data_IF_553569415574
#
_entry.id   IF_553569415574
#
_cell.length_a   1.000
_cell.length_b   1.000
_cell.length_c   1.000
_cell.angle_alpha   90.00
_cell.angle_beta   90.00
_cell.angle_gamma   90.00
#
_symmetry.space_group_name_H-M   'P 1'
#
loop_
_entity.id
_entity.type
_entity.pdbx_description
1 polymer ?
#
# COMPACT_ATOMS: atom_id res chain seq x y z
N UNK A 1 33.02 -36.10 -19.64
CA UNK A 1 32.61 -35.15 -18.65
C UNK A 1 31.61 -34.58 -18.94
N UNK A 2 30.15 -34.05 -18.98
CA UNK A 2 29.48 -32.93 -19.08
C UNK A 2 29.50 -31.77 -18.40
N UNK A 3 30.22 -30.75 -18.84
CA UNK A 3 30.38 -29.53 -18.24
C UNK A 3 28.76 -28.93 -18.26
N UNK A 4 27.93 -29.19 -17.42
CA UNK A 4 27.07 -28.13 -17.50
C UNK A 4 27.51 -26.60 -17.17
N UNK A 5 27.14 -26.46 -18.79
CA UNK A 5 26.70 -24.79 -18.79
C UNK A 5 25.36 -24.41 -18.00
N UNK A 6 26.46 -23.78 -16.65
CA UNK A 6 25.10 -22.82 -15.73
C UNK A 6 24.70 -22.02 -16.41
N UNK A 7 23.78 -21.81 -17.56
CA UNK A 7 23.29 -20.95 -18.03
C UNK A 7 22.73 -19.64 -17.19
N UNK A 8 23.16 -18.25 -17.58
CA UNK A 8 22.87 -16.93 -16.64
C UNK A 8 21.53 -17.00 -16.87
N UNK A 9 21.50 -16.84 -15.18
CA UNK A 9 19.68 -17.18 -14.76
C UNK A 9 19.37 -15.64 -15.35
N UNK A 10 17.81 -15.71 -16.01
CA UNK A 10 17.41 -14.43 -16.68
C UNK A 10 17.07 -13.38 -15.61
N UNK A 11 16.83 -11.84 -15.81
CA UNK A 11 17.44 -11.42 -14.95
C UNK A 11 15.79 -10.68 -14.39
N UNK A 12 14.70 -10.90 -15.26
CA UNK A 12 13.03 -11.04 -14.60
C UNK A 12 13.18 -12.51 -14.21
N UNK A 13 11.61 -12.59 -13.42
CA UNK A 13 11.63 -14.13 -13.29
C UNK A 13 10.49 -14.41 -14.30
N UNK A 14 9.81 -13.85 -15.20
CA UNK A 14 9.57 -14.21 -16.45
C UNK A 14 9.79 -13.54 -17.94
N UNK A 15 9.78 -14.30 -18.90
CA UNK A 15 10.32 -13.32 -19.90
C UNK A 15 9.08 -12.25 -20.47
N UNK A 16 7.91 -12.76 -20.55
CA UNK A 16 6.97 -11.83 -21.10
C UNK A 16 7.23 -10.24 -20.12
N UNK A 17 7.66 -10.41 -18.45
CA UNK A 17 7.68 -9.51 -17.37
C UNK A 17 8.98 -8.42 -18.18
N UNK A 18 9.61 -8.79 -18.81
CA UNK A 18 11.00 -7.96 -18.97
C UNK A 18 10.39 -6.49 -19.53
N UNK A 19 9.29 -6.41 -20.21
CA UNK A 19 9.24 -5.06 -21.02
C UNK A 19 8.40 -4.83 -19.97
N UNK A 20 7.38 -4.81 -19.71
CA UNK A 20 6.41 -3.97 -18.64
C UNK A 20 6.97 -3.44 -17.27
N UNK A 21 7.62 -4.73 -16.61
CA UNK A 21 8.47 -4.77 -15.92
C UNK A 21 9.60 -2.94 -15.73
N UNK A 22 10.33 -3.07 -17.02
CA UNK A 22 11.20 -2.25 -17.44
C UNK A 22 10.80 -1.17 -17.11
N UNK A 23 8.86 -0.83 -18.00
CA UNK A 23 8.82 0.08 -18.62
C UNK A 23 8.28 0.79 -17.05
N UNK A 24 7.52 0.16 -16.09
CA UNK A 24 6.73 0.67 -14.97
C UNK A 24 8.09 1.01 -13.84
N UNK A 25 9.02 0.31 -13.77
CA UNK A 25 10.02 1.11 -12.95
C UNK A 25 10.91 1.81 -13.47
N UNK A 26 11.12 2.22 -14.58
CA UNK A 26 11.18 3.45 -15.02
C UNK A 26 10.82 4.56 -15.00
N UNK A 27 9.25 4.17 -15.02
CA UNK A 27 7.78 5.09 -15.64
C UNK A 27 8.23 5.53 -14.17
N UNK A 28 8.18 4.93 -12.84
CA UNK A 28 7.98 5.26 -11.68
C UNK A 28 9.32 6.00 -10.90
N UNK A 29 10.23 5.35 -11.53
CA UNK A 29 11.87 6.02 -10.83
C UNK A 29 12.01 7.75 -11.27
N UNK A 30 11.73 7.58 -13.21
CA UNK A 30 12.09 8.89 -13.91
C UNK A 30 10.77 9.92 -13.58
N UNK A 31 9.81 9.42 -13.41
CA UNK A 31 8.41 10.26 -13.10
C UNK A 31 8.42 10.73 -12.12
N UNK A 32 8.92 9.98 -11.06
CA UNK A 32 9.01 10.42 -9.73
C UNK A 32 10.06 11.58 -9.60
N UNK A 33 11.47 11.39 -10.26
CA UNK A 33 11.96 12.90 -9.99
C UNK A 33 11.36 14.02 -10.94
N UNK A 34 10.89 14.07 -12.05
CA UNK A 34 10.19 14.72 -13.00
C UNK A 34 9.34 15.34 -12.47
N UNK A 35 8.14 15.45 -11.10
CA UNK A 35 6.82 15.52 -10.90
C UNK A 35 7.57 16.41 -9.89
N UNK A 36 9.06 16.73 -9.53
CA UNK A 36 9.37 17.70 -8.32
C UNK A 36 9.72 19.12 -9.66
N UNK A 37 10.78 18.86 -10.78
CA UNK A 37 10.81 19.75 -11.74
C UNK A 37 9.37 20.15 -12.20
N UNK A 38 8.35 19.84 -12.31
CA UNK A 38 7.57 20.04 -13.19
C UNK A 38 6.23 20.94 -12.16
N UNK A 39 6.69 20.32 -10.24
CA UNK A 39 5.86 21.47 -9.58
C UNK A 39 6.62 22.50 -9.18
N UNK A 40 7.91 22.55 -9.67
CA UNK A 40 8.76 24.07 -9.45
C UNK A 40 8.22 25.42 -10.53
N UNK A 41 8.15 24.43 -11.68
CA UNK A 41 7.95 25.88 -12.83
C UNK A 41 6.94 26.51 -12.81
N UNK A 42 6.91 28.26 -13.16
CA UNK A 42 5.71 28.92 -13.16
C UNK A 42 4.51 28.81 -14.15
N UNK A 43 3.95 27.59 -13.73
CA UNK A 43 2.80 27.64 -14.30
C UNK A 43 1.59 25.99 -13.55
N UNK A 44 0.55 26.61 -13.36
CA UNK A 44 -0.41 25.98 -12.56
C UNK A 44 -0.70 24.71 -13.31
N UNK A 45 -1.20 24.75 -14.64
CA UNK A 45 -1.10 23.76 -14.86
C UNK A 45 -0.42 22.15 -15.57
N UNK A 46 1.32 22.41 -15.43
CA UNK A 46 2.44 22.30 -14.91
C UNK A 46 2.14 21.71 -14.04
N UNK A 47 2.16 22.31 -12.83
CA UNK A 47 1.88 21.85 -11.34
C UNK A 47 1.22 21.38 -11.08
N UNK A 48 -0.13 21.15 -11.61
CA UNK A 48 -1.11 19.72 -11.61
C UNK A 48 -0.98 18.87 -12.31
N UNK A 49 0.03 18.74 -13.36
CA UNK A 49 0.41 17.36 -13.89
C UNK A 49 1.27 17.25 -12.96
N UNK A 50 2.63 17.65 -12.36
CA UNK A 50 3.39 17.21 -11.45
C UNK A 50 2.81 16.61 -10.48
N UNK A 51 1.72 16.72 -9.57
CA UNK A 51 0.85 16.35 -8.11
C UNK A 51 0.41 15.07 -9.02
N UNK A 52 0.14 15.31 -10.51
CA UNK A 52 -0.76 13.92 -10.31
C UNK A 52 0.58 13.02 -10.17
N UNK A 53 1.42 13.32 -11.41
CA UNK A 53 2.82 12.53 -11.84
C UNK A 53 3.05 11.96 -10.48
N UNK A 54 3.57 12.45 -9.17
CA UNK A 54 4.00 12.40 -8.16
C UNK A 54 2.94 11.15 -7.44
N UNK A 55 1.93 11.87 -7.59
CA UNK A 55 1.05 11.15 -6.54
C UNK A 55 0.72 9.18 -6.99
N UNK A 56 0.84 9.46 -8.73
CA UNK A 56 1.07 8.02 -9.98
C UNK A 56 2.02 7.16 -9.68
N UNK A 57 3.42 7.89 -9.17
CA UNK A 57 4.70 7.15 -9.11
C UNK A 57 5.16 6.86 -7.89
N UNK A 58 4.43 6.97 -6.58
CA UNK A 58 3.85 7.05 -5.18
C UNK A 58 3.14 5.62 -5.21
N UNK A 59 1.99 5.73 -5.78
CA UNK A 59 1.14 4.57 -5.89
C UNK A 59 1.88 3.62 -6.54
N UNK A 60 2.41 3.60 -8.00
CA UNK A 60 3.20 2.69 -8.31
C UNK A 60 4.25 2.22 -7.35
N UNK A 61 5.18 3.15 -7.13
CA UNK A 61 6.50 2.55 -6.07
C UNK A 61 5.74 1.40 -4.42
N UNK A 62 4.56 2.02 -4.22
CA UNK A 62 3.84 0.98 -3.43
C UNK A 62 3.49 -0.26 -3.70
N UNK A 63 3.10 -0.61 -4.76
CA UNK A 63 2.63 -1.97 -5.19
C UNK A 63 3.96 -1.94 -6.02
N UNK A 64 4.84 -1.68 -6.69
CA UNK A 64 6.26 -2.64 -7.19
C UNK A 64 6.77 -3.12 -6.21
N UNK A 65 7.02 -2.46 -4.54
CA UNK A 65 7.50 -2.75 -3.47
C UNK A 65 6.97 -3.82 -3.40
N UNK A 66 5.02 -4.13 -3.24
CA UNK A 66 4.56 -5.18 -2.78
C UNK A 66 5.14 -6.71 -4.18
N UNK A 67 5.33 -6.73 -5.29
CA UNK A 67 5.28 -7.10 -5.98
C UNK A 67 6.98 -7.98 -5.68
N UNK A 68 7.68 -7.26 -5.48
CA UNK A 68 9.05 -7.54 -4.77
C UNK A 68 8.96 -8.29 -3.64
N UNK A 69 7.92 -7.91 -2.89
CA UNK A 69 8.14 -9.06 -1.58
C UNK A 69 7.63 -10.34 -1.76
N UNK A 70 6.93 -10.39 -3.02
CA UNK A 70 6.32 -11.82 -3.57
C UNK A 70 7.57 -12.56 -4.61
N UNK A 71 8.63 -11.47 -4.63
CA UNK A 71 9.64 -11.79 -5.65
C UNK A 71 9.17 -12.24 -7.18
N UNK A 72 7.77 -11.73 -7.39
CA UNK A 72 7.48 -11.32 -8.97
C UNK A 72 8.22 -10.40 -10.28
N UNK A 73 9.06 -9.75 -9.36
CA UNK A 73 9.58 -8.70 -10.86
C UNK A 73 11.04 -9.75 -11.17
N UNK A 74 12.05 -10.16 -10.43
CA UNK A 74 13.62 -10.24 -10.83
C UNK A 74 13.45 -11.81 -10.28
N UNK A 75 14.26 -12.66 -11.21
CA UNK A 75 14.55 -14.17 -10.87
C UNK A 75 15.59 -14.28 -9.28
N UNK A 76 16.05 -13.13 -9.39
CA UNK A 76 16.87 -13.11 -7.99
C UNK A 76 15.91 -12.30 -6.64
N UNK A 77 16.46 -12.93 -5.56
CA UNK A 77 15.75 -12.44 -4.93
C UNK A 77 16.20 -11.11 -3.75
N UNK A 78 17.64 -11.12 -4.32
CA UNK A 78 18.54 -9.89 -3.82
C UNK A 78 18.07 -8.95 -4.52
N UNK A 79 17.92 -8.97 -6.20
CA UNK A 79 17.32 -7.96 -7.41
C UNK A 79 15.86 -7.56 -6.61
N UNK A 80 14.91 -8.49 -6.27
CA UNK A 80 13.62 -8.11 -5.72
C UNK A 80 14.18 -7.36 -4.12
N UNK A 81 14.89 -7.52 -3.59
CA UNK A 81 15.56 -6.73 -1.79
C UNK A 81 15.37 -5.29 -2.63
N UNK A 82 16.63 -4.93 -3.28
CA UNK A 82 17.19 -3.72 -3.70
C UNK A 82 16.15 -2.94 -4.38
N UNK A 83 15.06 -3.53 -5.18
CA UNK A 83 14.35 -2.93 -5.75
C UNK A 83 13.29 -2.48 -4.82
N UNK A 84 12.66 -3.02 -3.86
CA UNK A 84 11.96 -2.82 -2.95
C UNK A 84 12.47 -1.88 -1.99
N UNK A 85 13.66 -2.04 -1.67
CA UNK A 85 14.05 -1.07 -0.83
C UNK A 85 14.12 0.68 -1.77
N UNK A 86 14.69 0.71 -2.98
CA UNK A 86 14.23 2.06 -3.82
C UNK A 86 12.61 2.09 -3.62
N UNK A 87 11.78 1.12 -4.20
CA UNK A 87 10.34 1.50 -4.07
C UNK A 87 9.76 2.37 -3.11
N UNK A 88 10.35 1.63 -1.77
CA UNK A 88 10.37 1.81 -0.57
C UNK A 88 10.38 3.18 -0.23
N UNK A 89 11.74 3.92 -0.49
CA UNK A 89 11.58 5.05 -0.78
C UNK A 89 10.99 6.27 -1.22
N UNK A 90 10.89 5.68 -2.34
CA UNK A 90 9.89 6.46 -3.01
C UNK A 90 8.09 6.82 -2.47
N UNK A 91 8.03 5.24 -2.14
CA UNK A 91 6.43 5.25 -1.21
C UNK A 91 6.24 6.12 -0.01
N UNK A 92 7.50 6.73 0.65
CA UNK A 92 7.76 7.27 1.43
C UNK A 92 8.22 6.55 2.92
N UNK A 93 7.88 4.86 2.80
CA UNK A 93 7.83 4.37 4.12
C UNK A 93 8.94 3.78 4.44
N UNK A 94 10.62 4.13 3.98
CA UNK A 94 11.85 3.49 3.76
C UNK A 94 12.30 4.10 5.08
N UNK A 95 11.64 4.58 6.18
CA UNK A 95 12.05 3.99 7.82
C UNK A 95 11.76 2.75 8.28
N UNK A 96 11.12 1.72 7.89
CA UNK A 96 11.24 0.80 8.34
C UNK A 96 12.07 0.41 6.75
N UNK A 97 12.85 -1.24 6.86
CA UNK A 97 13.38 -1.92 5.82
C UNK A 97 12.34 -2.81 4.89
N UNK A 98 12.40 -2.64 3.83
CA UNK A 98 11.85 -3.88 2.79
C UNK A 98 11.51 -4.94 3.23
N UNK A 99 12.19 -5.88 4.15
CA UNK A 99 12.20 -7.07 4.75
C UNK A 99 11.78 -6.74 6.29
N UNK A 100 11.28 -5.81 6.52
CA UNK A 100 10.36 -5.90 7.81
C UNK A 100 8.93 -5.38 7.06
N UNK A 101 9.05 -4.85 6.17
CA UNK A 101 7.26 -4.65 5.24
C UNK A 101 7.31 -6.07 4.80
N UNK A 102 8.00 -6.54 4.09
CA UNK A 102 7.77 -7.94 3.58
C UNK A 102 7.22 -8.89 4.57
N UNK A 103 7.98 -8.71 5.61
CA UNK A 103 8.13 -9.66 6.61
C UNK A 103 6.01 -9.79 7.27
N UNK A 104 5.99 -8.72 7.75
CA UNK A 104 4.65 -8.23 7.90
C UNK A 104 3.36 -8.96 6.91
N UNK A 105 3.64 -8.41 5.48
CA UNK A 105 2.82 -9.10 4.94
C UNK A 105 2.74 -10.17 4.14
N UNK A 106 3.98 -10.99 4.62
CA UNK A 106 3.96 -12.53 3.85
C UNK A 106 3.24 -13.05 5.26
N UNK A 107 3.14 -12.52 6.32
CA UNK A 107 2.97 -12.67 7.59
C UNK A 107 0.96 -12.46 7.57
N UNK A 108 0.66 -11.61 6.85
CA UNK A 108 -0.71 -11.75 6.63
C UNK A 108 -1.19 -12.45 5.88
N UNK A 109 -0.98 -12.92 4.62
CA UNK A 109 -1.43 -13.91 3.84
C UNK A 109 -1.42 -15.28 4.17
N UNK A 110 0.04 -15.54 5.31
CA UNK A 110 -0.31 -16.41 5.57
C UNK A 110 -0.94 -16.83 6.93
N UNK A 111 -1.46 -15.85 7.54
CA UNK A 111 -2.50 -16.22 9.12
C UNK A 111 -3.89 -15.58 8.70
N UNK A 112 -4.40 -14.89 7.48
CA UNK A 112 -5.77 -14.46 6.53
C UNK A 112 -6.19 -13.31 8.05
N UNK A 113 -4.96 -12.81 8.14
CA UNK A 113 -5.58 -11.62 9.33
C UNK A 113 -4.64 -10.28 9.20
N UNK A 114 -5.53 -9.22 9.53
CA UNK A 114 -5.03 -8.13 9.22
C UNK A 114 -4.42 -7.31 10.68
N UNK A 115 -2.63 -7.98 10.74
CA UNK A 115 -1.65 -7.76 11.65
C UNK A 115 -0.71 -6.61 11.35
N UNK A 116 -1.42 -5.91 12.73
CA UNK A 116 -0.36 -4.03 13.15
C UNK A 116 0.09 -4.33 14.29
N UNK A 117 1.38 -3.88 14.55
CA UNK A 117 1.82 -3.76 15.68
C UNK A 117 2.23 -2.64 16.32
N UNK A 118 1.14 -1.89 16.20
CA UNK A 118 0.83 -0.52 16.46
C UNK A 118 -0.83 -0.37 17.11
N UNK A 119 -0.99 -0.43 18.54
CA UNK A 119 -2.27 -0.54 18.59
C UNK A 119 -2.87 0.92 18.75
N UNK A 120 -3.33 1.80 17.11
CA UNK A 120 -3.97 3.15 16.93
C UNK A 120 -4.96 3.18 17.95
N UNK A 121 -6.08 2.41 17.78
CA UNK A 121 -7.25 2.62 18.50
C UNK A 121 -7.43 2.43 19.74
N UNK A 122 -6.06 1.90 20.65
CA UNK A 122 -6.04 1.55 22.02
C UNK A 122 -5.34 3.30 21.87
N UNK A 123 -4.11 3.52 21.03
CA UNK A 123 -3.60 5.40 21.60
C UNK A 123 -5.01 6.38 21.65
N UNK A 124 -6.04 5.94 20.67
CA UNK A 124 -6.67 7.45 20.23
C UNK A 124 -8.07 6.67 21.74
N UNK A 125 -8.16 5.60 22.57
CA UNK A 125 -9.31 5.54 23.58
C UNK A 125 -8.91 6.14 25.10
N UNK A 126 -7.33 6.53 24.76
CA UNK A 126 -6.22 6.78 26.21
C UNK A 126 -6.08 8.42 26.07
N UNK A 127 -6.38 8.71 24.69
CA UNK A 127 -5.94 10.16 23.98
C UNK A 127 -7.30 11.03 23.64
N UNK A 128 -7.90 11.58 24.42
CA UNK A 128 -9.64 11.96 24.12
C UNK A 128 -9.23 13.13 23.25
N UNK A 129 -7.84 13.97 23.07
CA UNK A 129 -7.80 14.86 22.47
C UNK A 129 -7.29 14.88 20.86
N UNK A 130 -6.50 13.27 20.99
CA UNK A 130 -5.90 13.50 19.59
C UNK A 130 -7.30 12.08 19.33
N UNK A 131 -7.98 11.96 19.69
CA UNK A 131 -8.87 11.02 19.08
C UNK A 131 -9.99 12.40 18.15
N UNK A 132 -10.15 13.26 19.01
CA UNK A 132 -10.69 14.34 18.48
C UNK A 132 -10.20 15.00 17.16
N UNK A 133 -9.50 15.38 17.35
CA UNK A 133 -8.53 15.68 16.36
C UNK A 133 -8.52 14.84 14.95
N UNK A 134 -8.09 13.77 15.41
CA UNK A 134 -8.34 12.46 13.89
C UNK A 134 -9.34 12.45 13.45
N UNK A 135 -11.00 12.91 14.21
CA UNK A 135 -11.73 12.89 13.75
C UNK A 135 -12.12 13.76 13.01
N UNK A 136 -11.74 14.98 13.44
CA UNK A 136 -11.95 16.51 12.51
C UNK A 136 -11.49 16.58 11.30
N UNK A 137 -10.01 15.65 11.35
CA UNK A 137 -9.42 15.47 10.44
C UNK A 137 -9.64 14.85 9.11
N UNK A 138 -9.92 13.18 9.76
CA UNK A 138 -10.97 12.61 8.91
C UNK A 138 -12.07 12.75 8.34
N UNK A 139 -12.73 13.89 9.08
CA UNK A 139 -13.96 14.34 8.63
C UNK A 139 -13.61 15.27 7.17
N UNK A 140 -12.56 15.95 8.01
CA UNK A 140 -12.11 17.29 6.32
C UNK A 140 -11.38 16.56 4.99
N UNK A 141 -11.84 14.82 5.21
CA UNK A 141 -10.20 14.29 4.39
C UNK A 141 -9.37 14.70 4.69
N UNK A 142 -8.92 14.80 5.76
CA UNK A 142 -7.19 14.49 5.72
C UNK A 142 -6.92 13.14 6.19
N UNK A 143 -6.07 12.02 6.06
CA UNK A 143 -6.15 10.40 5.93
C UNK A 143 -5.43 10.82 7.78
N UNK A 144 -5.67 11.41 8.55
CA UNK A 144 -5.03 11.50 9.52
C UNK A 144 -4.26 10.22 10.84
N UNK A 145 -5.00 9.25 10.35
CA UNK A 145 -4.72 8.16 11.30
C UNK A 145 -3.27 7.29 10.13
N UNK A 146 -3.59 7.82 8.96
CA UNK A 146 -2.76 6.91 7.97
C UNK A 146 -1.46 8.02 8.31
N UNK A 147 -1.83 9.01 8.46
CA UNK A 147 -0.10 9.72 8.85
C UNK A 147 -0.01 9.57 9.88
N UNK A 148 -0.80 9.11 10.83
CA UNK A 148 -0.61 8.93 12.83
C UNK A 148 0.51 7.27 12.25
N UNK A 149 0.35 6.35 11.77
CA UNK A 149 0.14 5.05 11.11
C UNK A 149 1.83 5.19 10.07
N UNK A 150 2.20 6.27 9.63
CA UNK A 150 3.15 6.53 9.22
C UNK A 150 4.60 7.10 10.14
N UNK A 151 3.89 8.01 11.28
CA UNK A 151 4.69 8.74 12.21
C UNK A 151 4.98 7.75 13.00
N UNK A 152 4.33 6.69 13.55
CA UNK A 152 4.60 5.30 14.19
C UNK A 152 5.90 4.81 14.37
N UNK A 153 6.11 4.51 12.50
CA UNK A 153 7.06 3.40 12.33
C UNK A 153 8.66 5.11 12.65
N UNK A 154 8.41 5.94 12.38
CA UNK A 154 9.43 7.06 12.51
C UNK A 154 10.14 7.23 13.94
N UNK A 155 8.60 7.15 15.20
CA UNK A 155 9.11 8.02 15.93
C UNK A 155 9.13 6.73 17.18
N UNK A 156 8.34 5.71 16.88
CA UNK A 156 8.93 4.60 18.45
C UNK A 156 10.35 3.84 18.11
N UNK A 157 11.11 4.06 17.72
CA UNK A 157 12.97 3.65 17.52
C UNK A 157 13.55 4.25 18.60
N UNK A 158 13.35 5.56 18.81
CA UNK A 158 13.45 7.15 19.64
C UNK A 158 12.63 6.66 21.13
N UNK A 159 11.56 6.69 21.15
CA UNK A 159 10.81 6.42 22.31
C UNK A 159 10.54 5.61 22.97
N UNK A 160 10.51 3.99 22.47
CA UNK A 160 10.15 2.67 22.89
C UNK A 160 11.52 1.40 22.65
N UNK A 161 11.44 1.44 23.96
CA UNK A 161 13.10 0.44 24.55
C UNK A 161 13.22 -0.64 23.11
N UNK A 162 12.06 -1.30 23.47
CA UNK A 162 12.22 -2.42 22.46
C UNK A 162 12.08 -2.37 20.67
N UNK A 163 11.99 -0.96 20.47
CA UNK A 163 11.97 -0.53 18.79
C UNK A 163 13.79 0.12 18.44
N UNK A 164 14.08 0.43 19.71
CA UNK A 164 15.51 1.11 19.54
C UNK A 164 16.88 0.14 18.54
N UNK A 165 16.57 -1.25 18.42
CA UNK A 165 17.16 -1.86 17.85
C UNK A 165 16.71 -1.13 15.94
N UNK A 166 16.03 -0.36 15.78
CA UNK A 166 15.66 -0.10 14.26
C UNK A 166 16.12 1.79 14.43
N UNK A 167 16.50 2.39 15.71
CA UNK A 167 16.74 4.12 15.64
C UNK A 167 18.04 4.23 14.44
N UNK A 168 18.89 3.51 14.20
CA UNK A 168 20.13 3.76 13.01
C UNK A 168 19.11 4.22 11.70
N UNK A 169 18.42 3.33 11.72
CA UNK A 169 17.40 3.36 10.37
C UNK A 169 16.90 4.18 10.31
N UNK A 170 15.86 4.43 10.67
CA UNK A 170 15.02 5.18 11.38
C UNK A 170 15.93 6.93 11.46
N UNK A 171 16.87 7.10 11.80
CA UNK A 171 17.71 8.28 11.92
C UNK A 171 18.41 8.64 10.79
N UNK A 172 19.13 7.70 9.96
CA UNK A 172 19.33 7.89 9.05
C UNK A 172 18.58 8.47 7.59
N UNK A 173 17.50 7.65 7.50
CA UNK A 173 16.23 8.08 7.26
C UNK A 173 15.42 9.72 7.07
N UNK A 174 15.48 9.72 8.53
CA UNK A 174 14.98 10.95 8.91
C UNK A 174 16.00 12.38 7.92
N UNK A 175 17.08 11.77 8.78
CA UNK A 175 18.58 12.81 8.12
C UNK A 175 18.43 12.72 6.63
N UNK A 176 18.72 11.73 6.04
CA UNK A 176 18.47 12.12 4.43
C UNK A 176 17.14 12.65 3.94
N UNK A 177 16.11 12.50 4.46
CA UNK A 177 14.52 12.63 3.60
C UNK A 177 14.68 14.51 3.79
N UNK A 178 14.94 14.46 5.29
CA UNK A 178 14.86 15.91 5.65
C UNK A 178 15.58 17.17 5.05
N UNK A 179 16.94 16.40 4.80
CA UNK A 179 17.90 16.96 3.94
C UNK A 179 17.83 17.76 2.46
N UNK A 180 16.99 16.62 2.15
CA UNK A 180 16.37 16.18 0.35
C UNK A 180 15.05 17.14 0.39
N UNK A 181 14.19 17.53 1.47
CA UNK A 181 13.25 17.91 1.77
C UNK A 181 13.61 19.65 1.90
N UNK A 182 14.57 20.04 2.70
CA UNK A 182 14.80 21.27 3.21
C UNK A 182 15.24 21.63 1.82
N UNK A 183 15.77 21.16 0.78
CA UNK A 183 16.62 21.64 -0.69
C UNK A 183 15.67 21.98 -1.36
N UNK A 184 14.33 21.31 -1.18
CA UNK A 184 13.40 21.19 -2.08
C UNK A 184 12.90 22.16 -1.39
N UNK A 185 12.90 22.72 -0.04
CA UNK A 185 12.27 24.29 0.22
C UNK A 185 13.63 24.99 -0.35
N UNK A 186 14.23 25.04 -0.05
CA UNK A 186 14.89 25.97 -0.62
C UNK A 186 14.95 26.55 -1.87
N UNK A 187 14.80 25.67 -2.81
CA UNK A 187 14.44 25.50 -4.38
C UNK A 187 13.20 25.78 -4.61
N UNK A 188 12.26 25.86 -3.92
CA UNK A 188 10.93 26.09 -4.33
C UNK A 188 9.95 25.73 -3.57
N UNK A 189 9.77 26.89 -2.00
CA UNK A 189 8.22 26.27 -1.21
C UNK A 189 7.27 26.09 -1.52
N UNK A 190 6.81 26.31 -3.12
CA UNK A 190 5.82 25.96 -3.64
C UNK A 190 5.93 24.20 -3.96
N UNK A 191 7.03 24.18 -4.18
CA UNK A 191 7.29 22.37 -5.06
C UNK A 191 7.09 21.76 -3.65
N UNK A 192 7.48 22.31 -2.48
CA UNK A 192 7.51 21.79 -1.38
C UNK A 192 6.15 21.41 -0.49
N UNK A 193 5.25 22.30 -1.20
CA UNK A 193 3.66 22.61 -0.47
C UNK A 193 2.93 21.29 -1.10
N UNK A 194 3.38 21.46 -2.72
CA UNK A 194 2.57 20.56 -3.61
C UNK A 194 3.28 19.40 -3.30
N UNK A 195 4.32 19.23 -3.09
CA UNK A 195 4.49 17.37 -2.49
C UNK A 195 3.80 16.73 -1.07
N UNK A 196 3.90 17.98 -0.16
CA UNK A 196 2.72 17.35 0.53
C UNK A 196 1.43 17.33 0.56
N UNK A 197 0.92 17.95 -0.75
CA UNK A 197 -0.27 17.49 -1.36
C UNK A 197 -0.67 16.32 -2.00
N UNK A 198 0.60 15.96 -2.74
CA UNK A 198 0.57 14.83 -3.05
C UNK A 198 1.05 13.86 -2.62
N UNK A 199 1.50 13.65 -1.24
CA UNK A 199 2.19 13.23 -0.14
C UNK A 199 0.24 12.27 0.14
N UNK A 200 -0.67 13.55 0.46
CA UNK A 200 -1.69 13.33 1.24
C UNK A 200 -2.75 12.63 0.02
N UNK A 201 -2.57 13.14 -1.32
CA UNK A 201 -3.79 12.37 -2.10
C UNK A 201 -3.14 10.56 -2.40
N UNK A 202 -1.66 10.65 -2.04
CA UNK A 202 -1.27 9.14 -2.20
C UNK A 202 -2.04 8.41 -1.08
N UNK A 203 -1.70 8.92 0.19
CA UNK A 203 -2.11 7.55 1.02
C UNK A 203 -3.69 7.79 1.41
N UNK A 204 -4.48 9.05 0.68
CA UNK A 204 -6.09 8.53 0.83
C UNK A 204 -6.26 7.15 -0.28
N UNK A 205 -5.31 7.36 -1.64
CA UNK A 205 -5.66 6.71 -2.80
C UNK A 205 -5.52 5.08 -1.81
N UNK A 206 -3.79 4.94 -1.44
CA UNK A 206 -3.80 3.47 -0.40
C UNK A 206 -4.61 3.24 0.33
N UNK A 207 -5.22 3.99 1.37
CA UNK A 207 -5.50 3.80 2.57
C UNK A 207 -7.60 3.49 2.15
N UNK A 208 -7.51 3.45 0.73
CA UNK A 208 -8.96 3.66 0.05
C UNK A 208 -9.05 2.32 -0.24
N UNK A 209 -7.90 1.66 -1.66
CA UNK A 209 -7.61 0.18 -1.47
C UNK A 209 -7.54 -0.65 -0.42
N UNK A 210 -6.41 -0.22 0.45
CA UNK A 210 -6.69 -1.47 1.40
C UNK A 210 -7.72 -1.27 2.74
N UNK A 211 -8.46 -0.51 2.66
CA UNK A 211 -9.50 -0.36 3.29
C UNK A 211 -10.98 -1.43 2.82
N UNK A 212 -10.95 -1.78 1.63
CA UNK A 212 -11.71 -2.54 0.77
C UNK A 212 -11.02 -4.32 0.30
N UNK A 213 -10.02 -4.55 0.68
CA UNK A 213 -9.46 -5.72 0.19
C UNK A 213 -10.24 -7.17 0.88
N UNK A 214 -10.19 -6.99 2.51
CA UNK A 214 -10.63 -7.76 2.78
C UNK A 214 -11.43 -7.48 4.68
N UNK A 215 -12.08 -8.32 4.82
CA UNK A 215 -12.84 -8.48 6.05
C UNK A 215 -12.59 -9.13 7.24
N UNK A 216 -11.11 -9.30 7.48
CA UNK A 216 -10.03 -10.29 8.08
C UNK A 216 -10.20 -9.42 9.24
N UNK A 217 -10.47 -10.49 10.73
CA UNK A 217 -10.11 -10.20 11.91
C UNK A 217 -8.89 -8.87 11.95
N UNK A 218 -8.78 -7.48 12.51
CA UNK A 218 -7.83 -7.02 13.15
C UNK A 218 -6.96 -7.25 14.53
N UNK A 219 -5.57 -7.82 13.93
CA UNK A 219 -4.91 -7.91 15.55
C UNK A 219 -3.97 -6.76 15.73
N UNK A 220 -3.72 -6.43 16.81
CA UNK A 220 -2.83 -5.28 17.31
C UNK A 220 -1.32 -5.95 18.32
N UNK A 221 -1.09 -6.69 17.33
CA UNK A 221 0.27 -8.13 18.52
C UNK A 221 1.67 -7.55 18.14
N UNK A 222 2.62 -8.02 18.65
CA UNK A 222 4.11 -8.10 18.30
C UNK A 222 4.77 -8.64 16.46
N UNK A 223 5.21 -8.23 15.89
CA UNK A 223 5.53 -8.84 14.28
C UNK A 223 5.61 -10.35 14.53
N UNK A 224 6.15 -10.96 15.99
CA UNK A 224 6.50 -12.38 16.25
C UNK A 224 5.83 -13.05 16.82
N UNK A 225 4.59 -12.82 17.59
CA UNK A 225 3.54 -13.07 18.37
C UNK A 225 2.13 -13.82 17.76
N UNK A 226 2.50 -15.14 17.98
CA UNK A 226 1.36 -16.01 17.11
C UNK A 226 -0.03 -15.42 17.88
N UNK A 227 -0.67 -15.30 16.91
CA UNK A 227 -2.23 -15.50 17.01
C UNK A 227 -2.70 -16.41 17.90
N UNK A 228 -4.14 -16.06 18.09
CA UNK A 228 -5.20 -17.72 18.77
C UNK A 228 -5.63 -18.40 17.43
N UNK A 229 -5.63 -19.64 18.15
CA UNK A 229 -5.82 -20.76 17.25
C UNK A 229 -7.48 -20.65 16.55
N UNK A 230 -7.28 -20.34 15.43
CA UNK A 230 -8.67 -20.07 14.36
C UNK A 230 -8.51 -21.01 13.49
N UNK A 231 -10.04 -21.06 12.67
CA UNK A 231 -10.13 -21.53 11.48
C UNK A 231 -10.17 -20.81 10.95
N UNK A 232 -8.97 -20.36 10.19
CA UNK A 232 -8.96 -19.23 8.97
C UNK A 232 -8.30 -20.48 7.61
N UNK A 233 -9.21 -21.12 7.31
CA UNK A 233 -8.77 -21.88 5.72
C UNK A 233 -9.18 -20.88 4.97
N UNK A 234 -8.54 -21.94 3.50
CA UNK A 234 -8.77 -21.05 2.16
C UNK A 234 -10.58 -20.64 2.14
N UNK A 235 -11.62 -21.18 2.50
CA UNK A 235 -12.76 -20.74 2.04
C UNK A 235 -13.31 -20.00 2.98
N UNK A 236 -12.50 -19.50 4.04
CA UNK A 236 -12.43 -18.48 4.95
C UNK A 236 -11.87 -17.06 4.02
N UNK A 237 -10.66 -17.27 3.46
CA UNK A 237 -9.80 -16.47 3.20
C UNK A 237 -10.61 -15.79 1.20
N UNK A 238 -11.43 -16.72 0.74
CA UNK A 238 -12.00 -16.55 -0.35
C UNK A 238 -13.18 -15.68 0.13
N UNK A 239 -14.40 -16.02 1.02
CA UNK A 239 -15.00 -15.50 1.67
C UNK A 239 -14.48 -13.54 2.00
N UNK A 240 -13.83 -13.44 2.38
CA UNK A 240 -13.36 -12.48 3.56
C UNK A 240 -12.46 -11.44 2.32
N UNK A 241 -12.62 -11.89 1.00
CA UNK A 241 -11.19 -11.09 0.32
C UNK A 241 -12.04 -10.67 -0.92
N UNK A 242 -11.69 -8.87 -1.64
CA UNK A 242 -12.64 -8.68 -2.47
C UNK A 242 -11.67 -8.07 -3.71
N UNK A 243 -11.88 -8.25 -4.48
CA UNK A 243 -11.32 -7.17 -5.87
C UNK A 243 -11.97 -6.08 -6.26
N UNK A 244 -11.43 -4.84 -5.28
CA UNK A 244 -12.26 -3.68 -5.32
C UNK A 244 -11.37 -3.08 -6.83
N UNK A 245 -11.57 -3.19 -8.01
CA UNK A 245 -10.85 -3.01 -9.31
C UNK A 245 -11.80 -1.32 -9.26
N UNK A 246 -10.62 -0.47 -10.07
CA UNK A 246 -10.90 0.88 -10.56
C UNK A 246 -12.42 0.83 -11.50
N UNK A 247 -12.01 0.06 -12.48
CA UNK A 247 -13.41 -0.61 -13.68
C UNK A 247 -13.18 -1.93 -13.56
N UNK A 248 -14.64 -2.52 -13.71
CA UNK A 248 -14.36 -3.27 -14.35
C UNK A 248 -14.79 -3.47 -16.10
N UNK A 249 -15.28 -2.27 -16.45
CA UNK A 249 -15.86 -2.31 -17.75
C UNK A 249 -14.70 -1.56 -18.93
N UNK A 250 -13.88 -1.04 -17.74
CA UNK A 250 -12.65 -0.67 -18.93
C UNK A 250 -11.51 -1.00 -17.97
N UNK A 251 -11.06 -2.22 -18.02
CA UNK A 251 -10.12 -2.86 -17.35
C UNK A 251 -8.50 -2.60 -17.74
N UNK A 252 -8.15 -1.62 -18.34
CA UNK A 252 -6.84 -0.56 -18.59
C UNK A 252 -7.18 0.40 -17.56
N UNK A 253 -7.99 0.61 -16.81
CA UNK A 253 -7.77 1.78 -15.74
C UNK A 253 -7.56 1.06 -14.56
N UNK A 254 -7.21 -0.21 -14.30
CA UNK A 254 -6.72 -1.16 -12.91
C UNK A 254 -5.28 -0.87 -12.97
N UNK A 255 -4.46 -0.19 -14.23
CA UNK A 255 -2.98 -0.44 -14.31
C UNK A 255 -2.34 1.02 -13.72
N UNK A 256 -3.55 1.93 -13.30
CA UNK A 256 -3.69 2.88 -12.12
C UNK A 256 -2.93 2.50 -10.96
N UNK A 257 -3.37 1.58 -10.79
CA UNK A 257 -2.80 0.59 -9.27
C UNK A 257 -2.37 -0.48 -9.53
N UNK A 258 -1.12 -0.62 -10.51
CA UNK A 258 -0.97 -1.98 -10.92
C UNK A 258 -1.39 -3.12 -10.99
N UNK A 259 -2.35 -3.31 -11.60
CA UNK A 259 -3.76 -3.79 -11.16
C UNK A 259 -3.69 -5.22 -10.02
N UNK A 260 -3.08 -3.89 -8.63
CA UNK A 260 -3.14 -4.73 -7.72
C UNK A 260 -4.54 -4.71 -6.91
N UNK A 261 -6.12 -4.29 -7.45
CA UNK A 261 -6.82 -4.31 -7.39
C UNK A 261 -7.84 -5.77 -7.68
N UNK A 262 -7.11 -6.49 -8.78
CA UNK A 262 -7.34 -8.00 -8.31
C UNK A 262 -6.62 -8.72 -7.37
N UNK A 263 -7.16 -8.60 -6.11
CA UNK A 263 -6.40 -8.76 -4.63
C UNK A 263 -7.06 -10.07 -4.34
N UNK A 264 -8.50 -10.28 -5.26
CA UNK A 264 -8.96 -12.14 -4.35
C UNK A 264 -8.09 -12.75 -5.21
N UNK A 265 -8.06 -12.23 -6.88
CA UNK A 265 -6.78 -13.55 -7.30
C UNK A 265 -5.54 -13.60 -6.89
N UNK A 266 -4.85 -12.04 -6.05
CA UNK A 266 -3.65 -12.11 -5.65
C UNK A 266 -3.59 -12.96 -4.63
N UNK A 267 -4.57 -13.14 -3.83
CA UNK A 267 -4.30 -13.61 -2.34
C UNK A 267 -4.62 -15.50 -3.10
N UNK A 268 -5.21 -15.91 -4.29
CA UNK A 268 -5.82 -17.14 -4.58
C UNK A 268 -4.30 -17.66 -5.04
N UNK A 269 -3.23 -16.84 -5.33
CA UNK A 269 -1.97 -17.66 -5.94
C UNK A 269 -1.17 -15.79 -6.24
N UNK A 270 -0.21 -15.48 -5.13
CA UNK A 270 0.35 -14.36 -4.58
C UNK A 270 1.52 -14.34 -5.34
N UNK A 271 1.85 -15.70 -6.10
CA UNK A 271 3.12 -15.61 -7.05
C UNK A 271 2.67 -14.81 -8.45
N UNK A 272 1.65 -15.07 -8.78
CA UNK A 272 1.20 -14.20 -9.60
C UNK A 272 1.16 -13.12 -10.19
N UNK A 273 2.61 -12.25 -11.58
CA UNK A 273 2.60 -10.86 -11.65
C UNK A 273 1.85 -10.11 -11.86
N UNK A 274 1.47 -8.67 -11.27
CA UNK A 274 0.98 -7.95 -11.72
C UNK A 274 0.17 -7.99 -12.93
N UNK A 275 1.12 -8.11 -14.25
CA UNK A 275 0.64 -8.05 -15.48
C UNK A 275 -0.45 -9.49 -15.82
N UNK A 276 -0.35 -10.12 -15.05
CA UNK A 276 -1.04 -11.33 -15.30
C UNK A 276 -2.16 -11.61 -14.71
N UNK A 277 -2.15 -10.52 -13.50
CA UNK A 277 -3.52 -10.40 -12.88
C UNK A 277 -5.13 -10.78 -13.16
N UNK A 278 -5.39 -9.99 -14.19
CA UNK A 278 -6.94 -9.91 -14.93
C UNK A 278 -6.83 -10.78 -15.55
N UNK A 279 -5.80 -11.90 -16.03
CA UNK A 279 -6.08 -13.42 -16.64
C UNK A 279 -6.21 -14.58 -15.71
N UNK A 280 -5.58 -13.95 -14.52
CA UNK A 280 -6.01 -15.33 -13.66
C UNK A 280 -7.16 -14.85 -13.18
N UNK A 281 -7.65 -13.84 -12.80
CA UNK A 281 -8.82 -13.28 -12.06
C UNK A 281 -10.01 -13.88 -12.60
N UNK A 282 -9.87 -14.29 -14.22
CA UNK A 282 -10.90 -14.90 -15.51
C UNK A 282 -11.00 -16.16 -15.01
N UNK A 283 -9.96 -16.95 -14.88
CA UNK A 283 -9.47 -17.86 -14.71
C UNK A 283 -10.17 -18.73 -13.68
N UNK A 284 -9.69 -18.06 -12.84
CA UNK A 284 -10.31 -18.71 -11.24
C UNK A 284 -11.55 -18.10 -11.32
N UNK A 285 -12.35 -17.02 -11.65
CA UNK A 285 -13.83 -16.51 -10.94
C UNK A 285 -14.42 -16.23 -12.18
N UNK A 286 -14.38 -16.32 -13.33
CA UNK A 286 -15.13 -16.12 -14.87
C UNK A 286 -15.02 -14.38 -14.61
N UNK A 287 -15.93 -13.81 -15.35
CA UNK A 287 -16.10 -12.54 -15.71
C UNK A 287 -17.58 -12.01 -14.69
N UNK A 288 -18.15 -12.65 -13.92
CA UNK A 288 -18.82 -12.40 -12.90
C UNK A 288 -18.82 -13.13 -11.83
N UNK A 289 -17.67 -12.41 -10.62
CA UNK A 289 -17.73 -12.71 -9.20
C UNK A 289 -18.00 -11.62 -8.43
N UNK A 290 -18.78 -12.35 -7.28
CA UNK A 290 -19.58 -11.74 -6.27
C UNK A 290 -18.08 -10.70 -5.43
N UNK A 291 -17.13 -11.51 -5.52
CA UNK A 291 -16.09 -10.24 -5.10
C UNK A 291 -15.14 -9.36 -5.20
N UNK A 292 -15.70 -9.19 -6.79
CA UNK A 292 -15.90 -7.83 -7.21
C UNK A 292 -16.64 -6.85 -7.24
N UNK A 293 -15.51 -5.75 -6.40
CA UNK A 293 -16.40 -4.14 -5.61
C UNK A 293 -15.58 -3.50 -6.40
N UNK A 294 -16.31 -2.83 -7.76
CA UNK A 294 -15.26 -1.82 -8.52
C UNK A 294 -15.55 -0.50 -8.11
N UNK A 295 -14.81 0.39 -8.22
CA UNK A 295 -14.44 1.72 -7.15
C UNK A 295 -15.68 2.58 -7.06
N UNK A 296 -16.70 2.48 -8.31
CA UNK A 296 -18.15 3.37 -8.41
C UNK A 296 -19.34 3.02 -6.83
N UNK A 297 -19.00 1.48 -6.63
CA UNK A 297 -19.75 0.90 -5.49
C UNK A 297 -19.83 1.20 -4.33
N UNK A 298 -18.10 1.77 -4.32
CA UNK A 298 -17.24 1.48 -2.87
C UNK A 298 -17.41 3.16 -2.29
N UNK A 299 -17.39 3.72 -3.36
CA UNK A 299 -17.08 5.99 -2.81
C UNK A 299 -18.19 5.82 -2.06
N UNK A 300 -19.58 5.57 -2.07
CA UNK A 300 -20.21 6.14 -1.40
C UNK A 300 -20.01 5.41 0.62
N UNK A 301 -19.84 4.09 1.07
CA UNK A 301 -19.73 3.92 2.08
C UNK A 301 -17.71 4.79 2.32
N UNK A 302 -17.02 4.71 1.21
CA UNK A 302 -16.05 5.74 1.66
C UNK A 302 -15.98 6.78 2.45
N UNK A 303 -17.29 7.45 1.39
CA UNK A 303 -17.60 8.83 2.16
C UNK A 303 -18.01 8.71 3.52
N UNK A 304 -19.18 8.01 3.15
CA UNK A 304 -20.10 7.75 4.47
C UNK A 304 -19.69 7.29 5.64
N UNK A 305 -18.56 6.83 5.94
CA UNK A 305 -17.78 5.77 6.88
C UNK A 305 -16.48 6.19 7.09
N UNK A 306 -16.12 7.30 6.59
CA UNK A 306 -14.62 7.87 6.74
C UNK A 306 -14.21 8.35 8.13
N UNK A 307 -14.99 8.90 8.64
CA UNK A 307 -14.51 8.89 10.48
C UNK A 307 -15.66 7.50 11.24
N UNK A 308 -16.35 7.03 11.19
CA UNK A 308 -16.54 5.84 11.61
C UNK A 308 -15.80 4.42 11.62
N UNK A 309 -15.03 4.17 10.34
CA UNK A 309 -14.12 3.11 10.19
C UNK A 309 -12.78 3.29 11.23
N UNK A 310 -12.81 4.93 11.50
CA UNK A 310 -11.42 4.89 12.51
C UNK A 310 -11.49 4.18 13.99
N UNK A 311 -12.66 3.79 13.97
CA UNK A 311 -12.93 3.52 15.26
C UNK A 311 -13.77 2.24 15.06
N UNK A 312 -14.26 1.91 14.32
CA UNK A 312 -14.98 0.59 14.32
C UNK A 312 -14.25 -0.91 14.70
N UNK A 313 -15.44 -1.88 15.38
CA UNK A 313 -14.33 -2.71 16.27
C UNK A 313 -14.70 -3.79 14.44
N UNK A 314 -15.18 -3.77 13.49
CA UNK A 314 -14.99 -4.38 12.66
C UNK A 314 -14.99 -3.91 10.92
N UNK A 315 -14.90 -4.32 10.25
CA UNK A 315 -15.36 -3.84 8.83
C UNK A 315 -16.30 -3.35 8.38
N UNK A 316 -17.45 -3.82 8.83
CA UNK A 316 -19.10 -4.21 7.82
C UNK A 316 -18.58 -5.89 7.56
N UNK A 317 -19.59 -5.91 6.15
CA UNK A 317 -19.69 -6.94 5.17
C UNK A 317 -20.42 -6.64 3.97
N UNK A 318 -19.86 -6.44 2.67
CA UNK A 318 -20.77 -6.08 1.81
C UNK A 318 -21.77 -7.07 1.92
N UNK A 319 -23.25 -6.94 1.10
CA UNK A 319 -24.45 -7.85 0.99
C UNK A 319 -24.73 -8.08 -0.36
N UNK A 320 -26.08 -8.38 -0.89
CA UNK A 320 -25.86 -8.86 -1.86
C UNK A 320 -27.17 -8.26 -3.03
N UNK A 321 -26.89 -7.53 -4.34
CA UNK A 321 -27.88 -7.02 -5.08
C UNK A 321 -27.41 -5.33 -4.94
N UNK A 322 -28.55 -4.91 -5.57
CA UNK A 322 -27.90 -3.17 -5.21
C UNK A 322 -27.18 -2.88 -4.19
N UNK A 323 -26.90 -1.74 -3.97
CA UNK A 323 -25.98 -0.64 -2.59
C UNK A 323 -25.58 -1.75 -1.90
N UNK A 324 -24.91 -3.34 -2.40
CA UNK A 324 -24.06 -4.18 -1.45
C UNK A 324 -23.53 -3.37 -0.58
N UNK A 325 -22.38 -2.66 -1.14
CA UNK A 325 -21.28 -1.64 -0.39
C UNK A 325 -21.52 -1.15 0.58
N UNK A 326 -22.92 -0.78 0.94
CA UNK A 326 -23.49 -0.05 2.07
C UNK A 326 -22.99 -0.53 3.44
N UNK A 327 -23.16 -1.64 3.62
CA UNK A 327 -22.88 -2.39 4.95
C UNK A 327 -21.70 -2.67 5.23
N UNK A 328 -20.74 -2.11 3.77
CA UNK A 328 -19.03 -2.74 4.22
C UNK A 328 -18.38 -1.36 4.38
N UNK A 329 -17.98 -1.36 5.90
CA UNK A 329 -17.36 -0.22 6.57
C UNK A 329 -16.12 -0.13 6.46
N UNK A 330 -15.31 -1.03 5.82
CA UNK A 330 -14.15 -1.31 5.24
C UNK A 330 -13.01 -1.16 6.58
N UNK A 331 -11.77 -1.54 6.57
CA UNK A 331 -10.46 -1.48 7.39
C UNK A 331 -9.71 -0.42 7.41
N UNK A 332 -8.86 0.10 8.23
CA UNK A 332 -8.74 1.39 8.96
C UNK A 332 -7.16 1.02 9.49
N UNK A 333 -5.77 1.96 9.21
CA UNK A 333 -4.77 1.67 9.67
C UNK A 333 -4.37 0.33 9.53
N UNK A 334 -4.41 -0.55 8.03
CA UNK A 334 -3.62 -1.94 7.81
C UNK A 334 -2.80 -1.78 6.67
N UNK A 335 -2.77 -0.20 6.36
CA UNK A 335 -1.43 -0.24 5.36
C UNK A 335 -0.77 -1.18 5.45
N UNK A 336 -0.13 -1.96 4.17
CA UNK A 336 1.26 -2.72 4.61
C UNK A 336 2.61 -2.34 4.78
N UNK A 337 3.00 -0.94 4.27
CA UNK A 337 3.57 0.26 4.56
C UNK A 337 3.71 0.48 6.24
N UNK A 338 2.85 0.35 6.83
CA UNK A 338 2.80 0.68 8.19
C UNK A 338 2.84 0.34 9.44
N UNK A 339 2.34 -1.38 9.14
CA UNK A 339 1.96 -2.22 10.28
C UNK A 339 3.05 -2.62 10.78
N UNK A 340 4.17 -2.20 11.25
CA UNK A 340 5.68 -2.75 11.69
C UNK A 340 5.90 -2.40 13.03
#
# INVERSE_FOLDING_TARGET
>A
MNAYTVGRRPLFREKEGAIPNTLVLAWTSLGWILSFWLMGLDNIAINAIGVLLCVQTMILAAYLMHEAAHATLFSSLSANRYIGEWMNFIAGSCYASFERIRHMHIRHHRERADVTCFDFKGLMRRHPLLRRALFILEWAYIPATEVVMHLQVIWRPFFVRSQRKFLKRSALMLISRGALLTALAIWSVKALLLYILSYGLFLHVLNFFDAFHHTFDQYFVDAKQPLPPHSRDRKYEQANTYSNLISADLPILNLLTLNFGYHNAHHERASVPWYRLPAAHRELYGETHQAVMPLRELMVTWHRNRVSRVYSSDYGVPGQGESRADGFVGAHGVSFLTVI
#
